data_IF_442327098282
#
_entry.id   IF_442327098282
#
_cell.length_a   1.000
_cell.length_b   1.000
_cell.length_c   1.000
_cell.angle_alpha   90.00
_cell.angle_beta   90.00
_cell.angle_gamma   90.00
#
_symmetry.space_group_name_H-M   'P 1'
#
loop_
_entity.id
_entity.type
_entity.pdbx_description
1 polymer ?
#
# COMPACT_ATOMS: atom_id res chain seq x y z
N UNK A 1 25.88 -13.64 -43.03
CA UNK A 1 25.53 -13.19 -44.62
C UNK A 1 24.94 -14.71 -45.16
N UNK A 2 23.62 -14.96 -44.38
CA UNK A 2 22.35 -16.10 -44.85
C UNK A 2 21.22 -14.99 -44.61
N UNK A 3 20.47 -14.44 -45.11
CA UNK A 3 19.12 -13.65 -44.70
C UNK A 3 17.97 -14.85 -44.58
N UNK A 4 17.62 -14.09 -43.45
CA UNK A 4 16.48 -15.12 -43.32
C UNK A 4 15.55 -15.81 -44.26
N UNK A 5 15.12 -17.01 -44.77
CA UNK A 5 13.78 -16.84 -45.33
C UNK A 5 12.27 -16.19 -45.16
N UNK A 6 11.86 -15.55 -46.28
CA UNK A 6 10.47 -14.68 -46.13
C UNK A 6 9.42 -15.62 -45.88
N UNK A 7 9.62 -17.51 -46.40
CA UNK A 7 8.55 -17.98 -46.43
C UNK A 7 8.18 -18.28 -44.70
N UNK A 8 8.97 -17.89 -43.61
CA UNK A 8 9.09 -18.17 -42.23
C UNK A 8 8.19 -16.71 -41.69
N UNK A 9 8.08 -16.23 -42.49
CA UNK A 9 7.60 -14.71 -41.26
C UNK A 9 6.17 -14.12 -41.87
N UNK A 10 5.60 -14.78 -41.12
CA UNK A 10 3.80 -14.35 -41.01
C UNK A 10 3.84 -14.65 -39.16
N UNK A 11 3.97 -15.11 -38.61
CA UNK A 11 3.95 -14.79 -36.87
C UNK A 11 4.21 -15.56 -35.89
N UNK A 12 5.55 -16.06 -36.51
CA UNK A 12 6.49 -16.16 -35.07
C UNK A 12 7.48 -14.88 -34.86
N UNK A 13 7.08 -14.49 -33.11
CA UNK A 13 8.41 -13.79 -32.46
C UNK A 13 9.32 -14.35 -32.35
N UNK A 14 11.15 -13.58 -32.22
CA UNK A 14 11.70 -13.99 -31.71
C UNK A 14 11.57 -14.54 -30.29
N UNK A 15 12.41 -15.78 -29.95
CA UNK A 15 12.19 -16.35 -29.24
C UNK A 15 13.21 -16.98 -28.20
N UNK A 16 13.64 -16.36 -26.84
CA UNK A 16 15.05 -16.93 -26.26
C UNK A 16 14.83 -18.87 -25.72
N UNK A 17 14.91 -19.80 -26.46
CA UNK A 17 14.63 -21.15 -26.36
C UNK A 17 15.13 -21.57 -24.86
N UNK A 18 16.29 -20.98 -23.97
CA UNK A 18 17.15 -21.47 -23.16
C UNK A 18 18.24 -20.14 -22.73
N UNK A 19 17.91 -20.25 -21.36
CA UNK A 19 19.40 -19.25 -20.29
C UNK A 19 19.45 -20.52 -19.25
N UNK A 20 20.81 -20.20 -19.26
CA UNK A 20 21.76 -20.96 -18.57
C UNK A 20 22.96 -20.45 -18.12
N UNK A 21 23.11 -21.09 -16.83
CA UNK A 21 25.08 -20.87 -16.68
C UNK A 21 25.66 -21.55 -17.10
N UNK A 22 26.63 -20.72 -17.36
CA UNK A 22 28.24 -21.91 -17.50
C UNK A 22 28.96 -21.94 -15.83
N UNK A 23 29.72 -23.55 -16.19
CA UNK A 23 30.77 -23.43 -14.91
C UNK A 23 31.39 -22.50 -14.66
N UNK A 24 31.80 -21.65 -15.17
CA UNK A 24 32.81 -20.08 -14.72
C UNK A 24 31.64 -18.85 -14.43
N UNK A 25 30.40 -19.30 -14.54
CA UNK A 25 29.80 -18.29 -13.59
C UNK A 25 28.65 -17.21 -14.69
N UNK A 26 29.35 -17.99 -16.03
CA UNK A 26 28.55 -16.39 -17.48
C UNK A 26 27.62 -17.02 -17.53
N UNK A 27 26.60 -16.04 -17.69
CA UNK A 27 24.74 -16.22 -18.04
C UNK A 27 25.28 -16.27 -20.15
N UNK A 28 24.63 -17.65 -20.16
CA UNK A 28 24.31 -18.17 -22.10
C UNK A 28 22.92 -18.37 -22.06
N UNK A 29 22.76 -17.32 -23.25
CA UNK A 29 21.35 -17.46 -23.90
C UNK A 29 21.70 -17.38 -25.36
N UNK A 30 20.23 -18.68 -25.67
CA UNK A 30 19.96 -18.90 -26.89
C UNK A 30 18.74 -18.65 -27.29
N UNK A 31 18.63 -18.42 -28.63
CA UNK A 31 17.64 -18.14 -29.55
C UNK A 31 17.19 -18.66 -30.85
N UNK A 32 16.18 -18.51 -31.53
CA UNK A 32 15.98 -18.74 -33.09
C UNK A 32 16.22 -17.73 -33.86
N UNK A 33 16.44 -17.79 -35.36
CA UNK A 33 17.31 -16.20 -35.92
C UNK A 33 18.26 -16.43 -35.69
N UNK A 34 19.52 -16.32 -36.57
CA UNK A 34 20.70 -16.53 -36.06
C UNK A 34 21.72 -17.26 -35.47
N UNK A 35 21.21 -18.02 -34.60
CA UNK A 35 22.85 -19.04 -34.21
C UNK A 35 23.23 -18.63 -33.09
N UNK A 36 23.05 -17.54 -32.60
CA UNK A 36 23.52 -16.47 -32.16
C UNK A 36 23.93 -17.29 -30.98
N UNK A 37 24.86 -17.48 -30.06
CA UNK A 37 25.01 -17.76 -28.79
C UNK A 37 25.71 -16.19 -27.86
N UNK A 38 25.12 -15.66 -27.18
CA UNK A 38 25.35 -14.63 -25.97
C UNK A 38 25.88 -15.31 -24.83
N UNK A 39 27.18 -15.10 -24.72
CA UNK A 39 27.86 -15.01 -23.54
C UNK A 39 27.72 -13.70 -22.79
N UNK A 40 27.56 -13.57 -21.53
CA UNK A 40 27.40 -12.35 -20.52
C UNK A 40 28.55 -12.96 -19.24
N UNK A 41 29.97 -12.75 -19.94
CA UNK A 41 31.34 -13.29 -18.47
C UNK A 41 30.75 -12.36 -17.31
N UNK A 42 30.93 -12.98 -16.37
CA UNK A 42 30.49 -13.26 -15.20
C UNK A 42 31.39 -11.56 -14.68
N UNK A 43 32.51 -11.77 -15.34
CA UNK A 43 32.98 -10.23 -14.35
C UNK A 43 32.73 -9.07 -15.18
N UNK A 44 31.98 -8.63 -16.58
CA UNK A 44 31.12 -7.48 -16.90
C UNK A 44 29.72 -7.77 -16.01
N UNK A 45 29.54 -8.93 -15.63
CA UNK A 45 27.76 -8.92 -14.58
C UNK A 45 28.23 -8.09 -13.09
N UNK A 46 29.54 -9.06 -13.28
CA UNK A 46 30.42 -7.96 -11.78
C UNK A 46 30.36 -6.80 -11.64
N UNK A 47 31.01 -5.83 -12.61
CA UNK A 47 31.39 -4.73 -12.93
C UNK A 47 30.51 -3.72 -13.15
N UNK A 48 28.77 -4.23 -13.59
CA UNK A 48 27.68 -3.54 -13.76
C UNK A 48 27.09 -3.49 -12.16
N UNK A 49 26.93 -4.97 -11.51
CA UNK A 49 26.61 -4.73 -9.98
C UNK A 49 27.38 -3.82 -9.55
N UNK A 50 28.69 -3.46 -9.33
CA UNK A 50 29.42 -2.85 -8.17
C UNK A 50 29.19 -1.27 -8.84
N UNK A 51 28.99 -0.54 -9.82
CA UNK A 51 29.28 0.66 -9.72
C UNK A 51 27.98 1.10 -10.75
N UNK A 52 27.33 2.24 -10.25
CA UNK A 52 26.44 2.96 -11.02
C UNK A 52 27.05 3.55 -12.47
N UNK A 53 27.42 2.55 -13.24
CA UNK A 53 27.95 2.96 -14.32
C UNK A 53 26.70 3.01 -15.28
N UNK A 54 26.70 4.31 -16.44
CA UNK A 54 25.24 4.33 -16.78
C UNK A 54 25.51 3.50 -18.24
N UNK A 55 24.37 2.70 -18.90
CA UNK A 55 24.11 1.89 -19.26
C UNK A 55 25.01 1.95 -21.19
N UNK A 56 24.84 3.37 -21.35
CA UNK A 56 25.71 3.51 -22.43
C UNK A 56 27.20 3.59 -22.56
N UNK A 57 28.10 3.46 -21.37
CA UNK A 57 28.92 2.82 -21.27
C UNK A 57 29.86 1.76 -21.48
N UNK A 58 28.61 0.84 -21.44
CA UNK A 58 29.44 -0.87 -21.46
C UNK A 58 29.48 -0.83 -22.99
N UNK A 59 30.36 -2.08 -23.23
CA UNK A 59 30.89 -2.41 -24.58
C UNK A 59 29.63 -2.92 -25.12
N UNK A 60 29.75 -2.70 -26.38
CA UNK A 60 28.88 -2.83 -27.62
C UNK A 60 28.39 -4.42 -27.76
N UNK A 61 27.32 -5.43 -26.83
CA UNK A 61 25.80 -5.40 -27.11
C UNK A 61 24.86 -4.41 -26.85
N UNK A 62 25.31 -3.48 -25.55
CA UNK A 62 24.63 -2.14 -24.89
C UNK A 62 24.63 -0.72 -25.89
N UNK A 63 24.47 -0.58 -27.12
CA UNK A 63 24.01 0.13 -28.23
C UNK A 63 22.77 0.72 -27.83
N UNK A 64 23.11 2.31 -27.53
CA UNK A 64 21.60 3.27 -27.13
C UNK A 64 20.77 2.81 -28.36
N UNK A 65 19.54 3.22 -28.25
CA UNK A 65 17.98 3.38 -29.32
C UNK A 65 18.86 4.84 -29.21
N UNK A 66 19.29 5.36 -29.92
CA UNK A 66 18.88 7.23 -30.01
C UNK A 66 17.05 7.93 -30.21
N UNK A 67 16.18 7.35 -30.09
CA UNK A 67 15.11 7.58 -30.07
C UNK A 67 14.20 7.37 -28.84
N UNK A 68 14.50 7.32 -27.70
CA UNK A 68 13.81 6.94 -26.49
C UNK A 68 12.61 7.40 -26.79
N UNK A 69 11.34 6.39 -26.57
CA UNK A 69 10.39 6.58 -25.95
C UNK A 69 9.75 5.58 -25.41
N UNK A 70 9.63 5.48 -24.16
CA UNK A 70 8.75 4.16 -23.22
C UNK A 70 7.29 4.34 -23.89
N UNK A 71 7.06 5.32 -24.70
CA UNK A 71 5.18 5.62 -24.87
C UNK A 71 4.71 5.56 -26.42
N UNK A 72 4.46 4.61 -26.48
CA UNK A 72 3.41 3.84 -27.48
C UNK A 72 3.11 2.78 -27.65
N UNK A 73 1.42 2.57 -27.71
CA UNK A 73 0.92 1.04 -27.52
C UNK A 73 1.30 0.37 -29.24
N UNK A 74 1.15 -0.79 -29.26
CA UNK A 74 1.20 -1.32 -30.38
C UNK A 74 3.24 -1.50 -30.70
N UNK A 75 4.02 -1.21 -30.34
CA UNK A 75 5.56 -1.88 -30.74
C UNK A 75 6.15 -2.29 -29.42
N UNK A 76 5.82 -3.38 -29.25
CA UNK A 76 6.97 -4.33 -28.73
C UNK A 76 8.05 -4.80 -29.72
N UNK A 77 9.01 -4.03 -29.78
CA UNK A 77 10.70 -4.74 -30.29
C UNK A 77 11.68 -4.90 -28.93
N UNK A 78 12.02 -6.47 -28.71
CA UNK A 78 12.22 -6.79 -27.35
C UNK A 78 13.20 -6.44 -27.08
N UNK A 79 14.12 -6.95 -25.52
CA UNK A 79 14.90 -6.75 -24.62
C UNK A 79 14.39 -6.20 -23.49
N UNK A 80 13.90 -6.47 -22.81
CA UNK A 80 14.13 -5.95 -21.21
C UNK A 80 13.79 -7.51 -20.81
N UNK A 81 15.23 -7.53 -20.17
CA UNK A 81 15.84 -8.34 -19.60
C UNK A 81 16.53 -7.29 -18.02
N UNK A 82 15.74 -7.62 -17.01
CA UNK A 82 15.91 -7.13 -16.12
C UNK A 82 16.53 -8.04 -15.36
N UNK A 83 17.81 -7.92 -14.41
CA UNK A 83 18.39 -8.38 -13.34
C UNK A 83 18.00 -7.88 -11.35
N UNK A 84 17.40 -8.84 -11.23
CA UNK A 84 17.27 -8.66 -10.15
C UNK A 84 18.96 -9.20 -8.69
N UNK A 85 18.54 -8.39 -8.09
CA UNK A 85 19.75 -8.76 -6.72
C UNK A 85 18.66 -10.26 -6.10
N UNK A 86 19.75 -11.26 -5.92
CA UNK A 86 18.60 -12.00 -5.01
C UNK A 86 19.22 -12.25 -3.75
N UNK A 87 19.55 -10.91 -2.95
CA UNK A 87 19.67 -10.23 -2.17
C UNK A 87 18.67 -8.85 -1.71
N UNK A 88 18.33 -8.02 -2.96
CA UNK A 88 16.95 -7.66 -2.94
C UNK A 88 15.65 -8.44 -3.16
N UNK A 89 15.40 -8.38 -1.63
CA UNK A 89 13.87 -8.74 -1.88
C UNK A 89 13.21 -8.58 -3.01
N UNK A 90 12.99 -9.30 -4.36
CA UNK A 90 11.55 -8.43 -5.46
C UNK A 90 11.47 -7.24 -5.39
N UNK A 91 11.73 -6.28 -6.03
CA UNK A 91 11.04 -5.18 -6.11
C UNK A 91 9.50 -4.87 -6.26
N UNK A 92 9.02 -4.86 -4.89
CA UNK A 92 7.75 -5.02 -4.70
C UNK A 92 7.65 -4.01 -5.43
N UNK A 93 6.61 -3.89 -6.52
CA UNK A 93 5.97 -2.59 -7.16
C UNK A 93 4.86 -2.54 -6.03
N UNK A 94 4.48 -3.13 -5.10
CA UNK A 94 3.59 -3.05 -3.80
C UNK A 94 4.02 -1.59 -2.85
N UNK A 95 4.09 -0.83 -4.02
CA UNK A 95 4.20 0.68 -3.12
C UNK A 95 3.08 1.41 -3.47
N UNK A 96 2.54 1.62 -3.03
CA UNK A 96 1.29 2.60 -3.36
C UNK A 96 1.74 4.17 -3.50
N UNK A 97 1.91 4.29 -4.82
CA UNK A 97 2.53 5.68 -4.74
C UNK A 97 1.56 6.22 -5.95
N UNK A 98 0.71 7.27 -6.04
CA UNK A 98 0.34 7.91 -6.77
C UNK A 98 1.26 7.73 -8.49
N UNK A 99 0.20 7.73 -9.06
CA UNK A 99 0.64 7.71 -10.94
C UNK A 99 0.99 9.08 -10.70
N UNK A 100 2.04 9.14 -12.08
CA UNK A 100 3.30 10.63 -12.20
C UNK A 100 1.80 11.16 -12.44
N UNK A 101 1.48 12.45 -11.83
CA UNK A 101 -0.14 13.42 -12.61
C UNK A 101 0.49 14.19 -14.34
N UNK A 102 1.69 14.42 -14.11
CA UNK A 102 1.91 14.61 -15.62
C UNK A 102 2.19 13.38 -16.66
N UNK A 103 2.46 12.74 -16.25
CA UNK A 103 2.47 11.22 -17.31
C UNK A 103 0.85 10.81 -17.33
N UNK A 104 -0.10 11.16 -16.89
CA UNK A 104 -1.59 10.62 -17.15
C UNK A 104 -2.70 11.53 -17.48
N UNK A 105 -3.84 10.93 -18.51
CA UNK A 105 -4.77 12.35 -17.91
C UNK A 105 -5.51 12.39 -17.11
N UNK A 106 -6.32 13.17 -16.63
CA UNK A 106 -6.87 13.22 -15.35
C UNK A 106 -8.46 13.25 -15.79
N UNK A 107 -9.26 12.45 -15.04
CA UNK A 107 -10.81 12.89 -15.17
C UNK A 107 -11.64 13.49 -14.05
N UNK A 108 -12.63 14.33 -14.04
CA UNK A 108 -12.45 14.82 -12.34
C UNK A 108 -14.00 14.54 -12.51
N UNK A 109 -14.59 13.96 -10.58
CA UNK A 109 -15.84 13.80 -10.57
C UNK A 109 -15.99 14.66 -8.68
N UNK A 110 -17.14 15.31 -9.16
CA UNK A 110 -17.77 16.16 -8.26
C UNK A 110 -19.26 16.22 -8.22
N UNK A 111 -19.63 15.01 -7.12
CA UNK A 111 -21.04 15.32 -6.63
C UNK A 111 -21.83 16.49 -6.58
N UNK A 112 -21.20 17.52 -6.37
CA UNK A 112 -22.13 19.24 -6.48
C UNK A 112 -22.21 19.67 -7.77
N UNK A 113 -21.95 19.07 -9.04
CA UNK A 113 -22.06 19.76 -10.53
C UNK A 113 -23.44 18.62 -10.68
N UNK A 114 -23.80 20.16 -11.35
CA UNK A 114 -25.58 19.83 -12.22
C UNK A 114 -25.61 20.70 -13.31
N UNK A 115 -24.26 20.58 -14.00
CA UNK A 115 -24.60 21.19 -15.43
C UNK A 115 -23.78 19.99 -16.46
N UNK A 116 -23.74 20.63 -17.57
CA UNK A 116 -23.01 19.49 -18.83
C UNK A 116 -21.61 18.61 -17.98
N UNK A 117 -21.58 17.56 -18.53
CA UNK A 117 -20.47 16.25 -17.59
C UNK A 117 -19.72 16.29 -19.06
N UNK A 118 -18.50 16.24 -19.00
CA UNK A 118 -17.42 15.66 -20.05
C UNK A 118 -16.15 15.32 -19.44
N UNK A 119 -16.26 15.30 -17.91
CA UNK A 119 -15.22 14.96 -16.89
C UNK A 119 -13.84 15.85 -17.24
N UNK A 120 -13.72 17.01 -17.69
CA UNK A 120 -12.85 18.11 -16.88
C UNK A 120 -12.96 18.81 -16.01
N UNK A 121 -12.01 19.62 -15.40
CA UNK A 121 -12.46 20.15 -14.44
C UNK A 121 -13.29 21.37 -14.20
N UNK A 122 -13.77 21.89 -15.54
CA UNK A 122 -14.96 22.45 -15.87
C UNK A 122 -16.27 21.74 -15.95
N UNK A 123 -16.41 20.71 -16.18
CA UNK A 123 -17.73 19.98 -16.02
C UNK A 123 -17.23 18.61 -15.89
N UNK A 124 -17.07 18.05 -14.80
CA UNK A 124 -17.16 17.28 -14.05
C UNK A 124 -17.58 16.04 -14.22
N UNK A 125 -17.46 14.94 -13.99
CA UNK A 125 -19.00 13.90 -13.74
C UNK A 125 -19.78 14.19 -12.83
N UNK A 126 -20.87 13.96 -12.34
CA UNK A 126 -21.26 14.07 -10.84
C UNK A 126 -21.92 12.93 -10.28
N UNK A 127 -21.12 11.22 -10.92
CA UNK A 127 -20.83 9.92 -10.67
C UNK A 127 -19.83 9.68 -10.06
N UNK A 128 -19.13 8.85 -9.59
CA UNK A 128 -17.71 8.19 -9.53
C UNK A 128 -17.65 7.25 -10.78
N UNK A 129 -18.89 6.29 -11.02
CA UNK A 129 -19.73 5.40 -12.09
C UNK A 129 -18.96 6.26 -13.64
N UNK A 130 -19.75 7.58 -13.59
CA UNK A 130 -19.45 8.12 -14.95
C UNK A 130 -18.05 8.44 -15.12
N UNK A 131 -17.44 9.03 -14.08
CA UNK A 131 -16.14 8.85 -14.05
C UNK A 131 -15.31 7.63 -14.41
N UNK A 132 -15.70 6.71 -13.99
CA UNK A 132 -14.94 5.43 -14.61
C UNK A 132 -15.37 4.87 -16.09
N UNK A 133 -16.22 4.87 -16.04
CA UNK A 133 -17.11 5.06 -18.04
C UNK A 133 -16.29 6.06 -18.49
N UNK A 134 -15.81 7.13 -18.53
CA UNK A 134 -15.13 7.94 -19.29
C UNK A 134 -13.88 7.78 -18.92
N UNK A 135 -12.94 7.21 -18.47
CA UNK A 135 -11.79 7.69 -17.94
C UNK A 135 -11.21 5.86 -18.91
N UNK A 136 -10.20 6.49 -19.38
CA UNK A 136 -8.94 5.50 -20.51
C UNK A 136 -8.48 4.76 -19.34
N UNK A 137 -7.98 3.51 -19.33
CA UNK A 137 -6.81 3.07 -18.84
C UNK A 137 -5.50 3.72 -18.91
N UNK A 138 -4.66 3.75 -17.67
CA UNK A 138 -3.65 5.08 -17.08
C UNK A 138 -4.26 6.12 -16.33
N UNK A 139 -5.67 6.04 -16.96
CA UNK A 139 -6.17 7.68 -16.28
C UNK A 139 -6.20 7.84 -14.86
N UNK A 140 -6.19 9.02 -13.93
CA UNK A 140 -6.57 9.02 -12.60
C UNK A 140 -8.10 9.99 -12.65
N UNK A 141 -9.02 9.43 -11.23
CA UNK A 141 -9.71 9.84 -11.59
C UNK A 141 -10.26 10.75 -9.68
N UNK A 142 -10.00 11.86 -10.26
CA UNK A 142 -10.07 12.78 -9.28
C UNK A 142 -11.15 13.07 -8.62
N UNK A 143 -11.63 12.30 -7.24
CA UNK A 143 -12.90 12.55 -6.68
C UNK A 143 -12.81 14.01 -5.78
N UNK A 144 -13.92 14.74 -5.91
CA UNK A 144 -13.60 15.78 -5.29
C UNK A 144 -14.71 15.77 -3.56
N UNK A 145 -14.34 16.25 -2.79
CA UNK A 145 -14.94 16.25 -1.59
C UNK A 145 -16.59 15.97 -1.65
N UNK A 146 -17.41 14.69 -0.97
CA UNK A 146 -18.80 14.81 -1.70
C UNK A 146 -19.34 13.67 -1.04
N UNK A 147 -20.88 13.52 -0.51
CA UNK A 147 -21.02 12.03 -0.90
C UNK A 147 -22.05 11.68 -1.65
N UNK A 148 -21.29 10.33 -2.33
CA UNK A 148 -21.26 9.49 -3.45
C UNK A 148 -21.74 8.18 -2.69
N UNK A 149 -23.54 7.98 -3.34
CA UNK A 149 -24.51 7.14 -2.97
C UNK A 149 -24.54 6.21 -4.16
N UNK A 150 -23.76 5.57 -4.27
CA UNK A 150 -23.85 4.55 -5.84
C UNK A 150 -22.96 3.07 -5.09
N UNK A 151 -22.55 2.14 -6.45
CA UNK A 151 -22.52 1.02 -6.00
C UNK A 151 -21.37 1.25 -7.71
N UNK A 152 -20.36 1.28 -7.14
CA UNK A 152 -19.27 1.30 -8.28
C UNK A 152 -18.54 -0.20 -8.93
N UNK A 153 -18.69 -0.32 -10.05
CA UNK A 153 -18.12 -1.52 -11.13
C UNK A 153 -16.47 -1.10 -11.56
N UNK A 154 -15.55 -0.86 -11.04
CA UNK A 154 -14.31 -0.77 -11.81
C UNK A 154 -13.72 -1.17 -12.94
N UNK A 155 -14.90 -1.18 -14.04
CA UNK A 155 -14.34 -2.54 -15.12
C UNK A 155 -13.21 -2.45 -16.05
N UNK A 156 -12.65 -1.39 -15.74
CA UNK A 156 -11.39 -1.26 -16.74
C UNK A 156 -10.42 -1.15 -16.13
N UNK A 157 -9.08 -1.99 -16.60
CA UNK A 157 -7.73 -2.03 -16.41
C UNK A 157 -6.94 -0.97 -15.96
N UNK A 158 -6.27 -0.84 -14.94
CA UNK A 158 -5.15 0.42 -14.85
C UNK A 158 -5.92 1.88 -14.68
N UNK A 159 -6.62 1.93 -13.81
CA UNK A 159 -7.48 2.97 -13.14
C UNK A 159 -6.73 3.51 -11.50
N UNK A 160 -6.23 4.94 -11.78
CA UNK A 160 -6.13 5.22 -10.09
C UNK A 160 -7.24 6.45 -9.47
N UNK A 161 -8.00 5.74 -8.73
CA UNK A 161 -8.86 6.73 -7.94
C UNK A 161 -8.28 7.23 -6.38
N UNK A 162 -8.86 8.58 -6.55
CA UNK A 162 -8.06 9.54 -5.78
C UNK A 162 -8.85 10.64 -5.18
N UNK A 163 -9.08 10.07 -3.84
CA UNK A 163 -9.88 11.69 -3.11
C UNK A 163 -9.09 12.98 -2.97
N UNK A 164 -9.67 14.42 -3.15
CA UNK A 164 -8.57 15.31 -3.70
C UNK A 164 -8.37 16.53 -2.96
N UNK A 165 -9.07 16.07 -1.38
CA UNK A 165 -9.63 17.04 -0.40
C UNK A 165 -9.33 17.16 0.95
N UNK A 166 -8.21 17.53 1.87
CA UNK A 166 -7.69 17.47 3.16
C UNK A 166 -9.34 17.84 3.94
N UNK A 167 -10.16 19.30 3.38
CA UNK A 167 -10.78 20.02 4.72
C UNK A 167 -12.03 19.01 4.77
N UNK A 168 -12.78 18.37 3.88
CA UNK A 168 -13.76 17.62 3.42
C UNK A 168 -13.17 16.13 2.48
N UNK A 169 -13.71 14.96 3.77
CA UNK A 169 -13.88 13.97 2.49
C UNK A 169 -14.44 13.43 1.32
N UNK A 170 -14.02 12.78 0.36
CA UNK A 170 -15.36 12.07 -0.53
C UNK A 170 -15.33 10.67 0.12
N UNK A 171 -16.93 10.76 0.12
CA UNK A 171 -17.58 9.56 1.23
C UNK A 171 -18.28 8.97 -0.09
N UNK A 172 -17.83 7.43 -0.97
CA UNK A 172 -18.84 6.30 -1.00
C UNK A 172 -19.96 5.53 0.06
N UNK A 173 -20.91 5.64 -0.03
CA UNK A 173 -21.90 5.45 0.78
C UNK A 173 -22.67 3.97 -0.11
N UNK A 174 -22.07 2.85 0.16
CA UNK A 174 -22.71 1.94 -0.75
C UNK A 174 -24.34 2.14 -0.85
N UNK A 175 -25.24 1.82 -1.85
CA UNK A 175 -26.75 1.68 -2.14
C UNK A 175 -26.97 0.59 -1.97
N UNK A 176 -27.71 0.95 -0.20
CA UNK A 176 -28.22 -0.90 -0.09
C UNK A 176 -27.97 -1.97 0.35
N UNK A 177 -27.88 -3.33 0.10
CA UNK A 177 -27.29 -4.61 0.90
C UNK A 177 -26.29 -5.34 0.17
N UNK A 178 -25.61 -4.02 -0.32
CA UNK A 178 -24.45 -4.49 -1.33
C UNK A 178 -22.98 -3.76 -1.62
N UNK A 179 -21.99 -4.22 -2.22
CA UNK A 179 -20.87 -3.65 -2.15
C UNK A 179 -20.65 -2.21 -2.70
N UNK A 180 -19.95 -1.32 -1.62
CA UNK A 180 -19.93 -0.19 -2.13
C UNK A 180 -18.39 0.16 -3.67
N UNK A 181 -17.77 -1.15 -3.63
CA UNK A 181 -16.92 -0.87 -4.68
C UNK A 181 -17.08 -2.24 -5.20
N UNK A 182 -17.01 -2.72 -6.53
CA UNK A 182 -16.63 -4.07 -7.02
C UNK A 182 -15.65 -4.06 -8.05
N UNK A 183 -14.63 -4.26 -7.97
CA UNK A 183 -13.05 -5.25 -8.75
C UNK A 183 -13.77 -6.65 -9.21
N UNK A 184 -13.97 -6.24 -10.66
CA UNK A 184 -14.12 -8.04 -11.09
C UNK A 184 -12.89 -8.63 -11.64
N UNK A 185 -13.08 -9.56 -11.80
CA UNK A 185 -11.87 -10.76 -12.10
C UNK A 185 -10.82 -10.50 -13.11
N UNK A 186 -11.26 -9.41 -13.61
CA UNK A 186 -10.94 -9.41 -15.21
C UNK A 186 -10.03 -7.56 -15.36
N UNK A 187 -10.14 -7.22 -14.41
CA UNK A 187 -9.33 -6.02 -14.07
C UNK A 187 -8.55 -5.87 -13.44
N UNK A 188 -7.20 -5.23 -13.92
CA UNK A 188 -5.99 -5.59 -13.10
C UNK A 188 -5.38 -4.08 -13.15
N UNK A 189 -4.40 -3.79 -12.26
CA UNK A 189 -3.75 -2.28 -11.81
C UNK A 189 -5.18 -1.44 -11.43
N UNK A 190 -5.16 -1.13 -10.41
CA UNK A 190 -6.27 -0.32 -9.98
C UNK A 190 -5.70 0.27 -8.50
N UNK A 191 -5.33 1.61 -8.15
CA UNK A 191 -5.15 1.98 -7.07
C UNK A 191 -6.23 2.86 -6.81
N UNK A 192 -6.91 3.05 -5.26
CA UNK A 192 -7.70 3.65 -4.68
C UNK A 192 -7.41 4.47 -3.55
N UNK A 193 -7.36 5.72 -3.08
CA UNK A 193 -6.88 6.40 -2.36
C UNK A 193 -7.46 7.42 -1.71
N UNK A 194 -7.65 7.63 -0.71
CA UNK A 194 -8.21 8.95 0.35
C UNK A 194 -9.47 8.96 0.03
N UNK A 195 -10.21 8.43 -0.11
CA UNK A 195 -11.43 7.71 0.22
C UNK A 195 -12.29 7.50 1.28
N UNK A 196 -13.52 7.90 1.89
CA UNK A 196 -14.27 6.95 3.09
C UNK A 196 -15.16 6.15 2.39
N UNK A 197 -15.04 4.86 2.88
CA UNK A 197 -15.95 3.74 2.46
C UNK A 197 -17.00 3.52 3.27
N UNK A 198 -18.21 3.63 3.32
CA UNK A 198 -19.76 3.10 4.33
C UNK A 198 -21.15 2.58 4.17
N UNK A 199 -21.40 1.97 4.56
CA UNK A 199 -22.72 1.12 4.40
C UNK A 199 -22.84 0.02 3.73
N UNK A 200 -21.77 -0.69 3.07
CA UNK A 200 -22.08 -1.63 2.49
C UNK A 200 -22.21 -3.19 3.54
N UNK A 201 -23.49 -3.11 3.97
CA UNK A 201 -23.55 -4.37 4.95
C UNK A 201 -25.52 -5.20 4.49
N UNK A 202 -25.06 -6.42 4.45
CA UNK A 202 -25.99 -7.14 3.61
C UNK A 202 -26.29 -8.19 4.98
N UNK A 203 -25.95 -7.74 6.27
CA UNK A 203 -26.84 -8.31 7.79
C UNK A 203 -25.63 -9.92 7.30
N UNK A 204 -24.68 -10.01 6.74
CA UNK A 204 -23.64 -11.26 7.52
C UNK A 204 -24.54 -12.14 6.20
N UNK A 205 -25.20 -12.01 5.87
CA UNK A 205 -25.73 -12.63 4.59
C UNK A 205 -24.93 -12.86 2.88
N UNK A 206 -23.72 -12.89 3.05
CA UNK A 206 -22.83 -13.26 1.84
C UNK A 206 -21.48 -12.55 1.96
N UNK A 207 -20.58 -12.24 1.31
CA UNK A 207 -19.41 -12.08 0.81
C UNK A 207 -19.41 -10.52 0.55
N UNK A 208 -19.68 -9.12 1.51
CA UNK A 208 -19.60 -7.91 0.71
C UNK A 208 -18.78 -7.00 1.20
N UNK A 209 -18.06 -5.37 1.04
CA UNK A 209 -17.61 -4.80 1.82
C UNK A 209 -17.93 -3.47 0.98
N UNK A 210 -17.24 -2.46 1.30
CA UNK A 210 -16.80 -1.35 1.37
C UNK A 210 -16.24 -1.22 -0.04
N UNK A 211 -15.45 -1.92 -0.24
CA UNK A 211 -14.68 -2.95 -1.60
C UNK A 211 -15.03 -4.16 -1.46
N UNK A 212 -15.35 -4.94 -2.49
CA UNK A 212 -14.91 -6.37 -2.69
C UNK A 212 -13.98 -6.63 -4.19
N UNK A 213 -13.12 -7.72 -4.14
CA UNK A 213 -12.02 -7.55 -5.17
C UNK A 213 -12.59 -9.46 -5.37
N UNK A 214 -12.93 -9.78 -6.59
CA UNK A 214 -13.07 -10.74 -7.35
C UNK A 214 -11.88 -11.28 -7.89
N UNK A 215 -11.10 -12.04 -7.71
CA UNK A 215 -9.75 -12.68 -8.45
C UNK A 215 -9.94 -13.71 -9.47
N UNK A 216 -8.87 -14.18 -10.08
CA UNK A 216 -8.93 -15.32 -10.90
C UNK A 216 -7.39 -15.57 -10.82
N UNK A 217 -6.63 -15.30 -10.41
CA UNK A 217 -5.23 -15.71 -10.06
C UNK A 217 -4.06 -14.65 -9.12
N UNK A 218 -3.26 -14.70 -8.84
CA UNK A 218 -2.46 -13.63 -7.82
C UNK A 218 -1.94 -12.90 -8.56
N UNK A 219 -1.34 -11.55 -8.31
CA UNK A 219 -0.49 -10.68 -8.99
C UNK A 219 -1.24 -9.63 -9.97
N UNK A 220 -2.74 -9.37 -9.34
CA UNK A 220 -2.87 -8.03 -9.95
C UNK A 220 -2.88 -6.79 -10.26
N UNK A 221 -2.27 -5.86 -8.86
CA UNK A 221 -1.76 -4.75 -8.70
C UNK A 221 -3.15 -4.02 -8.62
N UNK A 222 -3.56 -4.87 -7.53
CA UNK A 222 -4.82 -3.99 -6.71
C UNK A 222 -4.68 -3.53 -5.45
N UNK A 223 -4.30 -1.78 -5.07
CA UNK A 223 -4.11 -1.37 -4.37
C UNK A 223 -4.75 -0.51 -3.71
N UNK A 224 -5.01 -0.65 -2.26
CA UNK A 224 -6.13 0.08 -1.35
C UNK A 224 -5.20 0.64 0.10
N UNK A 225 -5.17 1.90 -0.39
CA UNK A 225 -4.45 2.77 0.72
C UNK A 225 -4.99 4.41 0.95
N UNK A 226 -4.70 4.74 2.52
CA UNK A 226 -5.04 5.97 2.59
C UNK A 226 -6.43 5.87 2.69
N UNK A 227 -7.25 4.77 2.80
CA UNK A 227 -8.77 4.97 3.08
C UNK A 227 -9.17 4.87 4.54
N UNK A 228 -10.43 5.42 4.54
CA UNK A 228 -11.40 4.87 6.09
C UNK A 228 -11.97 3.95 5.59
N UNK A 229 -12.64 2.83 6.11
CA UNK A 229 -13.61 1.85 6.22
C UNK A 229 -14.67 2.09 7.25
N UNK A 230 -15.61 2.39 7.14
CA UNK A 230 -16.48 2.22 8.26
C UNK A 230 -17.48 1.99 8.63
N UNK A 231 -18.32 0.98 9.24
CA UNK A 231 -19.81 0.63 9.36
C UNK A 231 -20.14 -0.14 8.21
N UNK A 232 -19.04 -1.32 7.79
CA UNK A 232 -19.45 -2.14 6.94
C UNK A 232 -19.86 -3.19 7.19
N UNK A 233 -19.85 -4.34 6.30
CA UNK A 233 -19.55 -5.73 6.44
C UNK A 233 -18.35 -6.32 6.68
N UNK A 234 -17.30 -5.96 5.43
CA UNK A 234 -16.11 -6.39 5.30
C UNK A 234 -15.69 -4.58 5.29
N UNK A 235 -14.57 -4.05 5.52
CA UNK A 235 -14.07 -3.11 5.22
C UNK A 235 -13.56 -3.24 3.52
N UNK A 236 -12.67 -3.85 2.95
CA UNK A 236 -12.24 -5.04 1.92
C UNK A 236 -12.29 -6.54 2.04
N UNK A 237 -12.69 -7.04 1.23
CA UNK A 237 -13.63 -8.31 1.02
C UNK A 237 -12.66 -8.72 -0.31
N UNK A 238 -11.91 -9.47 -0.30
CA UNK A 238 -10.53 -9.84 -1.34
C UNK A 238 -11.11 -12.03 -1.68
N UNK A 239 -10.74 -12.05 -2.97
CA UNK A 239 -11.29 -13.66 -3.33
C UNK A 239 -10.09 -14.17 -4.42
N UNK A 240 -9.32 -14.76 -4.30
CA UNK A 240 -8.46 -15.45 -5.18
C UNK A 240 -7.66 -14.45 -6.12
N UNK A 241 -7.05 -13.44 -4.83
CA UNK A 241 -6.57 -12.12 -5.12
C UNK A 241 -5.07 -11.91 -4.33
N UNK A 242 -3.94 -10.84 -4.88
CA UNK A 242 -3.03 -10.45 -4.21
C UNK A 242 -3.51 -9.45 -3.46
N UNK A 243 -4.15 -8.59 -2.92
CA UNK A 243 -4.15 -7.17 -3.06
C UNK A 243 -3.03 -6.34 -2.25
N UNK A 244 -2.81 -5.41 -2.52
CA UNK A 244 -1.74 -4.52 -1.18
C UNK A 244 -2.62 -3.82 -0.59
N UNK A 245 -3.34 -4.02 0.70
CA UNK A 245 -3.97 -2.87 1.92
C UNK A 245 -3.02 -2.28 3.08
N UNK A 246 -2.80 -1.20 2.34
CA UNK A 246 -1.89 -0.22 3.24
C UNK A 246 -1.92 1.20 3.66
N UNK A 247 -1.73 1.53 4.73
CA UNK A 247 -2.06 2.99 5.46
C UNK A 247 -3.67 2.98 5.61
N UNK A 248 -4.70 2.27 5.97
CA UNK A 248 -5.83 2.35 5.85
C UNK A 248 -6.12 2.48 7.65
N UNK A 249 -7.36 2.86 7.93
CA UNK A 249 -7.69 3.10 9.13
C UNK A 249 -9.57 2.42 9.22
N UNK A 250 -9.43 0.96 9.26
CA UNK A 250 -10.94 0.24 9.89
C UNK A 250 -11.35 0.51 10.95
N UNK A 251 -12.88 1.14 11.02
CA UNK A 251 -13.43 0.81 11.94
C UNK A 251 -14.90 0.67 12.26
N UNK A 252 -15.33 -0.43 13.21
CA UNK A 252 -16.45 -0.75 13.10
C UNK A 252 -17.20 -1.52 12.01
N UNK A 253 -16.93 -2.50 11.49
CA UNK A 253 -16.64 -3.38 10.57
C UNK A 253 -17.61 -4.38 10.92
N UNK A 254 -18.43 -4.94 10.50
CA UNK A 254 -19.07 -5.96 11.28
C UNK A 254 -18.97 -7.36 11.73
N UNK A 255 -18.27 -7.78 10.30
CA UNK A 255 -17.22 -8.80 10.18
C UNK A 255 -16.02 -9.18 10.19
N UNK A 256 -15.48 -8.11 9.50
CA UNK A 256 -14.18 -7.87 9.42
C UNK A 256 -13.58 -6.44 9.12
N UNK A 257 -12.11 -5.69 9.04
CA UNK A 257 -11.65 -5.08 8.45
C UNK A 257 -10.87 -5.45 7.08
N UNK A 258 -10.30 -6.50 7.03
CA UNK A 258 -10.16 -6.95 5.94
C UNK A 258 -10.21 -8.44 5.95
N UNK A 259 -10.85 -8.77 4.88
CA UNK A 259 -11.27 -10.41 4.69
C UNK A 259 -10.84 -10.54 3.08
N UNK A 260 -10.01 -12.44 3.74
CA UNK A 260 -9.56 -12.55 2.81
C UNK A 260 -9.73 -14.06 2.17
N UNK A 261 -10.52 -14.02 1.38
CA UNK A 261 -11.11 -15.74 1.14
C UNK A 261 -9.64 -17.20 0.47
N UNK A 262 -10.57 -17.58 -0.22
CA UNK A 262 -9.72 -18.81 -1.00
C UNK A 262 -8.64 -18.66 -1.72
N UNK A 263 -7.95 -19.18 -1.82
CA UNK A 263 -6.09 -18.56 -2.30
C UNK A 263 -5.96 -16.98 -3.01
N UNK A 264 -5.68 -16.45 -1.76
CA UNK A 264 -5.48 -14.91 -1.79
C UNK A 264 -4.02 -14.98 -1.08
N UNK A 265 -3.27 -13.95 -1.47
CA UNK A 265 -1.92 -13.72 -1.07
C UNK A 265 -1.62 -12.28 -0.69
N UNK A 266 -2.56 -11.51 0.22
CA UNK A 266 -2.86 -10.17 0.53
C UNK A 266 -1.43 -9.92 1.32
N UNK A 267 -0.92 -8.42 0.91
CA UNK A 267 -0.27 -7.90 1.87
C UNK A 267 -1.18 -6.38 2.43
N UNK A 268 -1.16 -6.87 4.01
CA UNK A 268 -1.99 -6.03 4.73
C UNK A 268 -1.13 -5.30 6.25
N UNK A 269 -0.84 -4.10 5.89
CA UNK A 269 0.17 -3.53 6.51
C UNK A 269 -0.03 -2.24 6.54
N UNK A 270 0.12 -1.49 8.10
CA UNK A 270 0.32 -0.42 8.75
C UNK A 270 -1.65 0.26 8.76
N UNK A 271 -2.23 -0.84 8.67
CA UNK A 271 -3.33 -0.69 9.05
C UNK A 271 -3.53 -0.43 10.44
N UNK A 272 -4.59 0.49 10.88
CA UNK A 272 -5.23 0.54 12.34
C UNK A 272 -6.77 0.04 11.74
N UNK A 273 -6.84 -0.93 12.83
CA UNK A 273 -8.02 -1.83 13.40
C UNK A 273 -8.70 -1.68 14.33
N UNK A 274 -9.99 -1.20 14.28
CA UNK A 274 -10.49 -0.33 15.78
C UNK A 274 -11.61 -1.13 15.87
N UNK A 275 -12.18 -1.43 16.90
CA UNK A 275 -13.76 -1.95 17.02
C UNK A 275 -14.53 -2.66 16.17
N UNK A 276 -13.77 -3.71 15.20
CA UNK A 276 -14.17 -4.45 14.03
C UNK A 276 -14.33 -5.69 14.88
N UNK A 277 -15.73 -6.29 14.60
CA UNK A 277 -15.73 -8.14 14.90
C UNK A 277 -14.48 -8.93 14.43
N UNK A 278 -13.78 -8.19 13.50
CA UNK A 278 -12.40 -8.80 13.15
C UNK A 278 -11.31 -7.94 12.58
N UNK A 279 -10.37 -7.97 13.04
CA UNK A 279 -9.38 -7.31 12.17
C UNK A 279 -8.88 -7.48 10.95
N UNK A 280 -8.60 -8.77 11.14
CA UNK A 280 -8.04 -9.45 9.67
C UNK A 280 -8.83 -10.98 10.03
N UNK A 281 -9.73 -11.49 9.17
CA UNK A 281 -10.30 -12.49 8.57
C UNK A 281 -9.55 -13.34 7.37
N UNK A 282 -9.05 -14.10 7.88
CA UNK A 282 -8.07 -15.26 6.61
C UNK A 282 -8.89 -16.76 6.74
N UNK A 283 -9.84 -16.83 5.52
CA UNK A 283 -10.32 -18.02 5.32
C UNK A 283 -9.02 -19.15 5.82
N UNK A 284 -10.15 -20.64 6.46
CA UNK A 284 -9.42 -21.69 6.63
C UNK A 284 -9.76 -22.68 5.58
N UNK A 285 -9.02 -22.09 4.11
CA UNK A 285 -9.37 -23.27 2.92
C UNK A 285 -8.47 -24.23 2.81
N UNK A 286 -8.38 -25.45 2.20
CA UNK A 286 -7.20 -26.28 2.07
C UNK A 286 -6.21 -25.87 0.70
N UNK A 287 -6.73 -24.66 0.26
CA UNK A 287 -5.06 -24.50 -0.46
C UNK A 287 -4.76 -23.12 0.33
N UNK A 288 -3.44 -23.12 0.42
CA UNK A 288 -3.02 -22.10 1.60
C UNK A 288 -3.23 -20.75 0.92
N UNK A 289 -3.71 -20.14 1.75
CA UNK A 289 -3.56 -18.26 2.19
C UNK A 289 -2.42 -18.18 2.23
N UNK A 290 -1.25 -17.12 1.36
CA UNK A 290 -0.29 -16.81 1.54
C UNK A 290 -0.43 -15.30 1.80
N UNK A 291 -0.63 -14.52 3.21
CA UNK A 291 -1.08 -13.19 3.52
C UNK A 291 0.32 -12.66 4.26
N UNK A 292 0.75 -11.70 4.10
CA UNK A 292 2.13 -11.25 4.75
C UNK A 292 1.31 -10.01 5.65
N UNK A 293 1.37 -10.02 6.68
CA UNK A 293 0.57 -9.10 8.11
C UNK A 293 1.89 -8.42 8.57
N UNK A 294 1.92 -7.48 8.97
CA UNK A 294 3.01 -6.41 9.55
C UNK A 294 2.77 -4.91 10.04
N UNK A 295 3.52 -4.55 11.19
CA UNK A 295 2.35 -3.05 11.20
C UNK A 295 1.59 -2.65 11.19
N UNK A 296 1.09 -3.58 11.84
CA UNK A 296 -0.66 -3.32 12.22
C UNK A 296 -0.90 -2.72 13.43
N UNK A 297 -1.88 -1.75 13.74
CA UNK A 297 -2.50 -1.68 14.98
C UNK A 297 -3.49 -2.33 15.14
N UNK A 298 -3.78 -2.91 15.93
CA UNK A 298 -5.36 -3.69 16.50
C UNK A 298 -5.84 -3.34 18.24
N UNK A 299 -6.79 -2.91 18.54
CA UNK A 299 -7.55 -2.51 19.20
C UNK A 299 -8.88 -2.48 19.26
N UNK A 300 -9.44 -2.99 20.39
CA UNK A 300 -10.97 -3.15 20.83
C UNK A 300 -11.92 -4.27 19.66
N UNK A 301 -11.21 -5.08 18.73
CA UNK A 301 -11.44 -5.73 18.43
C UNK A 301 -11.92 -7.11 18.65
N UNK A 302 -13.24 -7.85 18.18
CA UNK A 302 -13.48 -8.65 18.69
C UNK A 302 -12.32 -9.70 18.89
N UNK A 303 -12.14 -9.95 17.77
CA UNK A 303 -10.48 -10.69 17.56
C UNK A 303 -9.82 -9.96 16.32
N UNK A 304 -8.43 -10.04 16.97
CA UNK A 304 -7.41 -9.13 16.08
C UNK A 304 -7.19 -9.72 14.29
N UNK A 305 -6.98 -11.05 14.44
CA UNK A 305 -6.57 -12.06 13.59
C UNK A 305 -7.12 -13.16 13.64
N UNK A 306 -8.34 -13.71 12.90
CA UNK A 306 -8.65 -14.90 13.03
C UNK A 306 -8.34 -16.04 11.60
N UNK A 307 -8.64 -17.23 12.25
CA UNK A 307 -7.32 -18.30 11.70
C UNK A 307 -5.94 -18.44 12.01
N UNK A 308 -5.25 -18.91 11.33
CA UNK A 308 -3.66 -19.37 11.18
C UNK A 308 -2.75 -18.24 10.91
N UNK A 309 -3.50 -17.13 10.52
CA UNK A 309 -2.34 -16.50 9.85
C UNK A 309 -2.12 -15.55 11.32
N UNK A 310 -0.76 -15.26 11.44
CA UNK A 310 -0.11 -14.17 12.73
C UNK A 310 0.28 -13.13 11.71
N UNK A 311 0.66 -11.67 13.02
CA UNK A 311 1.19 -11.08 12.15
C UNK A 311 2.84 -11.76 12.18
N UNK A 312 3.66 -11.09 11.09
CA UNK A 312 5.41 -11.47 11.15
C UNK A 312 5.87 -10.68 12.03
N UNK A 313 5.39 -9.14 12.24
CA UNK A 313 6.55 -8.01 12.90
C UNK A 313 5.80 -6.80 13.14
N UNK A 314 6.05 -5.99 13.68
CA UNK A 314 5.40 -4.44 13.95
C UNK A 314 4.33 -4.24 14.33
N UNK A 315 3.44 -5.25 14.66
CA UNK A 315 1.88 -5.10 14.70
C UNK A 315 2.14 -4.69 16.45
N UNK A 316 1.12 -3.49 16.71
CA UNK A 316 0.87 -3.25 18.16
C UNK A 316 -0.99 -3.65 18.45
N UNK A 317 -0.95 -4.45 19.73
CA UNK A 317 -1.99 -4.97 20.20
C UNK A 317 -2.47 -4.56 21.63
N UNK A 318 -3.86 -3.84 21.51
CA UNK A 318 -4.99 -4.15 22.68
C UNK A 318 -4.18 -2.45 23.23
N UNK A 319 -3.50 -1.25 22.40
CA UNK A 319 -2.76 -0.09 23.03
C UNK A 319 -4.13 0.45 21.69
N UNK A 320 -4.86 1.62 22.54
CA UNK A 320 -5.67 2.42 22.21
C UNK A 320 -5.06 3.71 21.04
N UNK A 321 -5.74 3.43 19.83
CA UNK A 321 -4.70 4.42 18.73
C UNK A 321 -5.44 5.81 18.54
N UNK A 322 -5.97 6.24 19.39
CA UNK A 322 -6.55 7.76 20.08
C UNK A 322 -7.40 8.25 18.96
N UNK A 323 -8.05 7.96 18.31
CA UNK A 323 -8.28 8.62 16.83
C UNK A 323 -9.57 9.80 17.66
N UNK A 324 -9.40 10.88 17.06
CA UNK A 324 -9.39 12.10 18.08
C UNK A 324 -11.37 12.01 17.77
N UNK A 325 -11.83 11.70 17.18
CA UNK A 325 -13.69 11.30 17.44
C UNK A 325 -14.12 10.43 16.32
N UNK A 326 -14.19 9.33 16.55
CA UNK A 326 -15.30 8.24 15.83
C UNK A 326 -16.51 8.00 15.49
N UNK A 327 -16.90 8.85 16.76
CA UNK A 327 -18.72 8.99 16.77
C UNK A 327 -18.99 10.24 15.34
N UNK A 328 -17.89 10.87 15.26
CA UNK A 328 -18.08 12.32 14.20
C UNK A 328 -17.53 11.72 13.33
N UNK A 329 -16.84 10.08 13.21
CA UNK A 329 -16.60 10.13 11.56
C UNK A 329 -14.90 11.16 11.61
N UNK A 330 -14.82 11.39 12.64
CA UNK A 330 -13.37 11.68 12.49
C UNK A 330 -11.98 10.93 13.05
N UNK A 331 -11.43 10.60 12.11
CA UNK A 331 -10.25 9.37 12.45
C UNK A 331 -8.88 9.39 12.16
N UNK A 332 -8.66 11.06 12.34
CA UNK A 332 -7.39 11.39 13.13
C UNK A 332 -6.75 10.89 14.29
N UNK A 333 -5.52 10.61 14.02
CA UNK A 333 -4.87 10.23 15.25
C UNK A 333 -4.48 11.52 16.16
N UNK A 334 -4.86 11.16 17.54
CA UNK A 334 -4.49 12.23 18.04
C UNK A 334 -3.24 12.37 19.13
N UNK A 335 -2.35 13.19 19.57
CA UNK A 335 -1.22 13.48 20.11
C UNK A 335 -0.46 12.36 20.83
N UNK A 336 0.36 11.62 20.87
CA UNK A 336 0.93 10.36 21.81
C UNK A 336 -0.18 9.10 21.34
N UNK A 337 -0.78 8.94 20.14
CA UNK A 337 -1.38 8.27 20.00
C UNK A 337 -0.37 6.77 19.35
N UNK A 338 -0.31 5.47 20.11
CA UNK A 338 0.73 4.38 19.64
C UNK A 338 0.94 4.35 18.12
N UNK A 339 0.05 4.56 17.21
CA UNK A 339 0.14 4.62 15.59
C UNK A 339 1.01 5.24 14.80
N UNK A 340 1.56 6.49 16.30
CA UNK A 340 2.82 7.52 15.51
C UNK A 340 3.78 7.02 15.30
N UNK A 341 4.67 7.06 14.80
CA UNK A 341 6.04 6.93 14.21
C UNK A 341 6.88 5.31 14.45
N UNK A 342 5.60 4.89 14.13
CA UNK A 342 5.46 2.94 14.25
C UNK A 342 5.28 2.15 13.11
N UNK A 343 5.24 3.12 12.07
CA UNK A 343 4.55 2.07 10.78
C UNK A 343 5.83 1.71 10.18
N UNK A 344 5.71 0.74 8.87
CA UNK A 344 6.85 0.56 8.23
C UNK A 344 6.77 1.26 6.51
N UNK A 345 8.06 2.31 6.51
CA UNK A 345 8.28 2.68 5.00
C UNK A 345 8.00 1.71 4.08
N UNK A 346 7.98 0.58 4.14
CA UNK A 346 7.50 -0.02 2.87
C UNK A 346 6.30 -0.15 2.82
N UNK A 347 6.26 0.27 1.53
CA UNK A 347 5.36 0.54 0.50
C UNK A 347 4.14 1.56 1.10
N UNK A 348 4.27 1.90 2.10
CA UNK A 348 3.60 3.14 2.37
C UNK A 348 3.57 4.46 1.41
N UNK A 349 2.19 5.09 1.19
CA UNK A 349 1.82 6.11 0.22
C UNK A 349 2.61 7.10 0.48
N UNK A 350 3.45 8.22 0.03
CA UNK A 350 4.46 9.45 0.10
C UNK A 350 3.58 10.51 0.42
N UNK A 351 2.03 10.25 0.59
CA UNK A 351 1.08 11.54 0.92
C UNK A 351 -0.39 10.58 1.50
N UNK A 352 -0.47 11.11 2.73
CA UNK A 352 -1.66 10.68 3.87
C UNK A 352 -2.53 11.04 3.25
N UNK A 353 -4.04 10.27 4.06
CA UNK A 353 -5.46 10.64 3.71
C UNK A 353 -5.97 12.61 3.77
N UNK A 354 -4.99 13.34 4.21
CA UNK A 354 -5.80 15.02 4.17
C UNK A 354 -4.11 15.42 3.15
N UNK A 355 -3.58 14.63 2.24
CA UNK A 355 -2.91 15.33 1.44
C UNK A 355 -1.30 15.77 2.24
N UNK A 356 -1.31 15.27 3.45
CA UNK A 356 -0.04 15.58 4.28
C UNK A 356 1.12 14.57 4.21
N UNK A 357 2.59 14.89 3.43
CA UNK A 357 3.47 14.10 3.26
C UNK A 357 3.78 13.19 4.23
N UNK A 358 4.50 12.31 3.35
CA UNK A 358 5.10 11.13 4.64
C UNK A 358 6.49 10.87 4.62
N UNK A 359 7.37 10.39 5.57
CA UNK A 359 6.89 10.31 7.38
C UNK A 359 7.13 12.05 7.61
N UNK A 360 6.17 12.67 8.59
CA UNK A 360 6.55 13.09 9.23
C UNK A 360 6.35 12.62 11.12
N UNK A 361 7.84 13.23 11.95
CA UNK A 361 7.88 13.23 13.35
C UNK A 361 6.26 13.39 14.38
N UNK A 362 5.65 12.99 14.74
CA UNK A 362 4.75 13.37 14.97
C UNK A 362 4.77 13.15 16.65
N UNK A 363 5.54 12.28 17.14
CA UNK A 363 6.12 11.95 18.55
C UNK A 363 7.30 12.93 18.76
N UNK A 364 7.93 13.97 18.01
CA UNK A 364 8.60 14.84 18.70
C UNK A 364 9.99 14.23 19.16
N UNK A 365 10.22 13.09 18.95
CA UNK A 365 11.74 12.45 19.17
C UNK A 365 13.03 12.80 18.11
N UNK A 366 12.81 13.88 17.06
CA UNK A 366 13.59 13.96 15.75
C UNK A 366 13.47 12.53 14.92
N UNK A 367 12.99 11.50 15.10
CA UNK A 367 13.24 10.77 14.24
C UNK A 367 11.55 10.08 13.50
N UNK A 368 11.59 10.67 12.44
CA UNK A 368 9.98 10.40 10.97
C UNK A 368 10.24 8.98 10.63
N UNK A 369 8.99 8.49 11.21
CA UNK A 369 8.37 7.33 10.14
C UNK A 369 7.06 7.40 10.31
N UNK A 370 6.56 6.73 9.25
CA UNK A 370 5.75 6.47 8.69
C UNK A 370 4.50 5.82 9.67
N UNK A 371 2.97 7.02 9.72
CA UNK A 371 2.04 6.40 10.61
C UNK A 371 1.49 4.88 10.35
N UNK A 372 0.85 4.19 11.36
CA UNK A 372 -0.16 3.51 11.24
C UNK A 372 -1.40 3.72 11.01
N UNK A 373 -2.07 3.58 10.07
CA UNK A 373 -3.41 4.28 9.30
C UNK A 373 -3.19 5.29 8.20
N UNK A 374 -4.62 5.65 8.17
CA UNK A 374 -4.86 6.06 7.39
C UNK A 374 -4.06 7.93 7.18
N UNK A 375 -4.20 8.41 8.25
CA UNK A 375 -3.36 9.78 8.78
C UNK A 375 -2.11 9.39 9.09
N UNK A 376 -1.80 10.79 8.94
CA UNK A 376 -0.03 11.07 9.76
C UNK A 376 -0.29 12.53 10.49
N UNK A 377 0.23 12.14 11.66
CA UNK A 377 -0.25 13.11 12.49
C UNK A 377 0.84 14.19 12.27
N UNK A 378 0.36 15.51 12.62
CA UNK A 378 0.90 16.98 12.71
C UNK A 378 2.55 16.82 13.09
N UNK A 379 3.79 17.65 12.52
CA UNK A 379 4.77 17.43 13.35
C UNK A 379 4.20 18.11 14.39
N UNK A 380 4.86 17.65 15.60
CA UNK A 380 5.54 17.76 16.93
C UNK A 380 6.28 18.34 17.13
N UNK A 381 6.74 19.23 17.63
CA UNK A 381 7.99 20.39 17.84
C UNK A 381 8.28 19.32 19.07
N UNK A 382 10.10 19.12 18.46
CA UNK A 382 10.67 18.09 19.72
C UNK A 382 10.80 18.47 20.61
N UNK A 383 10.66 17.40 21.76
CA UNK A 383 10.09 17.59 23.11
C UNK A 383 11.57 17.70 23.81
N UNK A 384 11.87 18.65 24.19
CA UNK A 384 13.50 18.98 24.54
C UNK A 384 12.94 18.42 26.12
N UNK A 385 13.57 17.03 26.08
CA UNK A 385 13.43 16.27 27.34
C UNK A 385 14.86 17.06 27.54
N UNK A 386 15.22 17.79 28.64
CA UNK A 386 16.44 18.17 28.93
C UNK A 386 16.67 16.77 29.49
N UNK A 387 17.81 16.70 28.57
CA UNK A 387 18.97 14.64 28.62
C UNK A 387 19.33 15.39 30.27
N UNK A 388 19.56 14.94 31.25
CA UNK A 388 19.77 15.08 32.44
C UNK A 388 21.23 14.94 31.74
N UNK A 389 22.21 15.31 31.64
CA UNK A 389 23.93 15.61 31.57
C UNK A 389 24.00 14.53 32.55
N UNK A 390 25.17 13.98 32.83
CA UNK A 390 26.26 13.13 33.36
C UNK A 390 26.01 13.74 35.08
N UNK A 391 25.87 14.99 34.90
CA UNK A 391 25.78 15.74 36.19
C UNK A 391 24.59 15.52 36.93
N UNK A 392 23.36 15.64 36.06
CA UNK A 392 21.89 15.47 36.29
C UNK A 392 21.26 14.06 36.66
N UNK A 393 22.06 13.14 36.05
CA UNK A 393 21.82 11.68 36.34
C UNK A 393 22.35 11.13 37.53
N UNK A 394 23.74 12.63 37.64
CA UNK A 394 24.52 11.87 39.30
C UNK A 394 23.42 12.67 40.49
N UNK A 395 23.05 13.73 39.98
CA UNK A 395 22.06 14.19 41.22
C UNK A 395 20.94 13.72 41.22
N UNK A 396 20.28 13.01 40.49
CA UNK A 396 19.28 12.33 40.49
C UNK A 396 19.87 10.83 41.51
N UNK A 397 20.64 10.26 41.17
CA UNK A 397 21.46 9.10 41.84
C UNK A 397 21.32 9.69 43.44
N UNK A 398 22.05 10.85 44.07
CA UNK A 398 22.18 11.56 44.62
C UNK A 398 20.94 11.81 45.59
N UNK A 399 20.17 12.07 45.22
CA UNK A 399 18.53 12.16 46.09
C UNK A 399 17.82 11.21 46.01
N UNK A 400 18.06 10.20 45.47
CA UNK A 400 17.67 8.43 45.55
C UNK A 400 18.11 7.97 46.22
N UNK A 401 19.63 8.08 46.72
CA UNK A 401 20.68 7.46 47.45
C UNK A 401 20.24 8.54 49.36
N UNK A 402 20.38 9.60 48.71
CA UNK A 402 19.54 10.64 50.21
C UNK A 402 18.50 10.15 50.93
N UNK A 403 17.32 9.56 49.88
CA UNK A 403 15.81 9.30 50.38
C UNK A 403 16.29 7.79 50.96
N UNK A 404 16.90 7.02 50.86
CA UNK A 404 17.14 5.55 51.02
C UNK A 404 17.54 5.65 52.74
N UNK A 405 18.82 6.79 52.95
CA UNK A 405 19.50 6.73 54.03
C UNK A 405 18.33 7.52 55.02
N UNK A 406 17.09 8.68 54.64
CA UNK A 406 16.44 8.82 55.33
C UNK A 406 15.27 7.64 56.27
N UNK A 407 14.85 7.26 54.94
CA UNK A 407 14.10 6.01 55.08
C UNK A 407 14.78 4.90 56.44
N UNK A 408 16.08 4.51 56.12
CA UNK A 408 16.83 3.46 57.04
C UNK A 408 16.69 4.43 58.62
N UNK A 409 17.47 5.39 58.90
CA UNK A 409 17.23 6.36 60.28
C UNK A 409 15.89 6.17 60.63
N UNK A 410 14.97 6.52 60.29
CA UNK A 410 13.39 6.54 60.50
C UNK A 410 13.16 4.83 60.57
N UNK A 411 13.67 4.10 60.52
CA UNK A 411 13.55 2.47 61.22
C UNK A 411 14.05 2.21 61.98
N UNK A 412 15.13 2.69 62.33
CA UNK A 412 16.18 2.47 63.70
C UNK A 412 15.46 3.15 64.67
N UNK A 413 15.27 4.43 64.39
CA UNK A 413 14.48 5.32 65.15
C UNK A 413 13.03 4.45 66.24
N UNK A 414 12.52 3.76 65.10
CA UNK A 414 11.38 3.15 65.89
C UNK A 414 11.16 1.75 66.27
N UNK A 415 12.46 1.47 66.26
CA UNK A 415 12.61 -0.21 66.73
C UNK A 415 13.10 -0.27 68.29
N UNK A 416 13.43 1.40 69.08
CA UNK A 416 14.23 1.18 70.33
C UNK A 416 12.81 1.75 71.04
N UNK A 417 11.47 1.62 71.17
CA UNK A 417 10.71 1.70 71.92
C UNK A 417 10.08 0.86 72.82
#
# INVERSE_FOLDING_TARGET
DAECDSTQSANDIPSFRGLTFSPDGDLVATGYCLDNIYIFAESALTNAWTTNTPISTLPTPFAQNPAGALDAPYFNGPFGVQFWDADVPPVSVNACLPPDETAFNTVYVDASNSGAEDGSVGSPWNTIQEGINGASPGDIIKIASGSYTENVNISKSDLHLKGTTAAAQAVLTAAGAVSGVTIPATTDIVTIQNLRFTGADNNDVGFVGGIIIYGSSDGRGIEICNNVFNGNEAGVAAQKTSPFVVNNTFVSNAVAGVSTATSSSAVIRNNVFEANAKGIYTASNVVATNVTIDHNLFYNNTTDIFSAATCAAGCVTGSDPLLVNTASNNYHLSLGSPAIDVGSENGAPPIDYDLTARPIDGDGDSTATTDMGADEAPAVAASLVPSLGQWGLAALALILAGSVVLRMRRTVASGLN
#
